data_IF_784923407695
#
_entry.id   IF_784923407695
#
_cell.length_a   1.000
_cell.length_b   1.000
_cell.length_c   1.000
_cell.angle_alpha   90.00
_cell.angle_beta   90.00
_cell.angle_gamma   90.00
#
_symmetry.space_group_name_H-M   'P 1'
#
loop_
_entity.id
_entity.type
_entity.pdbx_description
1 polymer ?
#
# COMPACT_ATOMS: atom_id res chain seq x y z
N UNK A 1 4.95 3.00 18.21
CA UNK A 1 5.53 3.37 17.21
C UNK A 1 4.96 4.69 17.31
N UNK A 2 5.79 5.86 17.27
CA UNK A 2 5.20 7.23 17.81
C UNK A 2 5.53 8.09 16.34
N UNK A 3 6.14 7.56 14.98
CA UNK A 3 6.79 8.39 14.18
C UNK A 3 6.06 7.77 12.96
N UNK A 4 5.65 8.24 11.95
CA UNK A 4 5.52 8.04 10.43
C UNK A 4 7.25 7.90 9.91
N UNK A 5 6.98 7.10 8.70
CA UNK A 5 8.03 7.27 8.00
C UNK A 5 9.13 8.31 7.63
N UNK A 6 10.10 8.14 7.85
CA UNK A 6 11.11 9.25 7.98
C UNK A 6 12.98 8.94 7.79
N UNK A 7 13.83 9.80 7.48
CA UNK A 7 15.14 9.20 7.49
C UNK A 7 15.82 8.50 8.62
N UNK A 8 15.46 8.40 9.74
CA UNK A 8 15.54 7.68 10.25
C UNK A 8 15.00 6.25 10.65
N UNK A 9 13.84 5.85 10.24
CA UNK A 9 13.70 4.66 9.77
C UNK A 9 14.17 4.07 8.64
N UNK A 10 14.86 4.81 7.76
CA UNK A 10 15.86 4.52 6.53
C UNK A 10 17.18 4.05 7.30
N UNK A 11 17.34 4.78 8.41
CA UNK A 11 19.13 4.87 8.90
C UNK A 11 18.68 3.75 9.68
N UNK A 12 18.15 3.12 10.17
CA UNK A 12 17.69 2.36 11.04
C UNK A 12 17.41 0.95 10.22
N UNK A 13 16.79 0.51 8.42
CA UNK A 13 16.69 -0.59 7.89
C UNK A 13 18.14 -0.86 7.40
N UNK A 14 19.19 0.32 7.30
CA UNK A 14 20.41 0.31 6.55
C UNK A 14 21.53 -0.40 7.86
N UNK A 15 21.22 0.18 9.14
CA UNK A 15 22.26 -0.28 10.45
C UNK A 15 21.91 -1.61 10.72
N UNK A 16 20.43 -2.17 10.46
CA UNK A 16 20.00 -3.65 10.82
C UNK A 16 20.45 -3.93 9.87
N UNK A 17 20.26 -3.66 8.68
CA UNK A 17 20.47 -4.72 7.20
C UNK A 17 22.33 -5.12 7.37
N UNK A 18 22.63 -4.21 7.14
CA UNK A 18 24.62 -4.24 7.36
C UNK A 18 24.76 -5.34 8.46
N UNK A 19 24.42 -5.76 9.52
CA UNK A 19 24.82 -6.90 10.45
C UNK A 19 24.34 -8.01 9.75
N UNK A 20 24.01 -8.63 9.09
CA UNK A 20 23.68 -9.61 8.26
C UNK A 20 24.24 -9.64 6.91
N UNK A 21 24.83 -8.60 6.21
CA UNK A 21 24.53 -8.71 4.25
C UNK A 21 25.81 -7.05 4.40
N UNK A 22 26.30 -7.82 2.86
CA UNK A 22 27.70 -6.86 2.55
C UNK A 22 26.80 -5.57 2.23
N UNK A 23 27.69 -4.45 2.00
CA UNK A 23 27.44 -3.53 1.18
C UNK A 23 26.76 -3.17 0.14
N UNK A 24 27.68 -4.50 -0.74
CA UNK A 24 27.44 -4.70 -2.23
C UNK A 24 25.62 -4.65 -2.31
N UNK A 25 25.32 -5.65 -1.50
CA UNK A 25 23.99 -6.14 -1.33
C UNK A 25 22.97 -5.06 -0.84
N UNK A 26 23.42 -3.63 -0.70
CA UNK A 26 22.70 -2.64 0.22
C UNK A 26 22.99 -1.59 -1.12
N UNK A 27 24.15 -1.44 -1.78
CA UNK A 27 24.40 -0.30 -2.13
C UNK A 27 24.71 -0.17 -3.46
N UNK A 28 24.32 0.60 -4.44
CA UNK A 28 25.03 -0.02 -5.86
C UNK A 28 26.81 0.45 -5.27
N UNK A 29 27.31 -0.04 -6.17
CA UNK A 29 28.92 0.60 -6.45
C UNK A 29 29.39 1.38 -7.31
N UNK A 30 29.65 2.70 -7.20
CA UNK A 30 30.16 3.65 -8.65
C UNK A 30 31.94 2.72 -8.70
N UNK A 31 32.23 3.80 -10.17
CA UNK A 31 33.82 3.10 -10.39
C UNK A 31 34.41 3.71 -10.10
N UNK A 32 34.25 4.96 -9.44
CA UNK A 32 34.97 5.55 -8.14
C UNK A 32 34.64 4.96 -6.49
N UNK A 33 34.10 3.95 -6.66
CA UNK A 33 34.43 2.96 -5.38
C UNK A 33 33.28 3.68 -4.21
N UNK A 34 32.23 4.10 -4.60
CA UNK A 34 31.17 5.18 -3.69
C UNK A 34 30.49 4.20 -3.40
N UNK A 35 29.37 3.83 -2.30
CA UNK A 35 28.26 3.18 -2.24
C UNK A 35 27.34 4.01 -2.20
N UNK A 36 26.35 4.06 -2.82
CA UNK A 36 25.42 4.66 -3.35
C UNK A 36 23.68 3.56 -3.15
N UNK A 37 22.68 4.49 -2.63
CA UNK A 37 21.14 3.56 -2.24
C UNK A 37 20.81 3.66 -3.58
N UNK A 38 21.08 5.22 -4.42
CA UNK A 38 19.93 5.19 -6.10
C UNK A 38 21.44 5.79 -6.64
N UNK A 39 21.53 5.54 -8.54
CA UNK A 39 22.20 6.18 -9.04
C UNK A 39 22.06 7.24 -8.81
N UNK A 40 23.17 8.29 -8.79
CA UNK A 40 23.02 9.86 -9.10
C UNK A 40 22.60 10.68 -10.66
N UNK A 41 21.20 11.17 -10.41
CA UNK A 41 21.53 12.12 -11.72
C UNK A 41 22.35 12.47 -12.33
N UNK A 42 21.99 11.94 -13.94
CA UNK A 42 23.71 12.14 -14.95
C UNK A 42 24.39 11.35 -14.56
N UNK A 43 24.77 9.84 -13.99
CA UNK A 43 25.72 9.63 -13.49
C UNK A 43 25.81 8.65 -14.88
N UNK A 44 27.18 8.96 -14.91
CA UNK A 44 27.57 8.80 -17.23
C UNK A 44 27.93 7.07 -17.12
N UNK A 45 28.61 6.49 -15.91
CA UNK A 45 28.76 5.08 -15.92
C UNK A 45 28.55 3.66 -16.01
N UNK A 46 28.87 2.99 -15.62
CA UNK A 46 28.25 1.82 -16.05
C UNK A 46 27.42 1.14 -14.94
N UNK A 47 26.07 1.01 -15.02
CA UNK A 47 25.28 0.73 -14.19
C UNK A 47 24.59 -0.10 -13.92
N UNK A 48 24.70 -1.19 -12.61
CA UNK A 48 24.55 -2.24 -12.85
C UNK A 48 22.83 -2.39 -11.89
N UNK A 49 21.72 -3.39 -11.46
CA UNK A 49 20.89 -3.57 -11.19
C UNK A 49 21.07 -4.10 -9.78
N UNK A 50 20.48 -3.78 -8.35
CA UNK A 50 19.96 -4.09 -7.24
C UNK A 50 19.14 -4.93 -6.54
N UNK A 51 18.88 -5.77 -6.96
CA UNK A 51 18.05 -7.28 -6.65
C UNK A 51 17.95 -7.55 -5.09
N UNK A 52 18.77 -7.74 -4.68
CA UNK A 52 18.90 -8.25 -3.10
C UNK A 52 18.66 -7.24 -2.29
N UNK A 53 18.81 -5.96 -2.41
CA UNK A 53 18.33 -4.99 -1.28
C UNK A 53 16.57 -4.51 -1.66
N UNK A 54 15.65 -4.76 -2.95
CA UNK A 54 14.47 -4.33 -2.87
C UNK A 54 13.71 -5.60 -1.95
N UNK A 55 13.74 -6.84 -1.89
CA UNK A 55 13.80 -7.82 -1.20
C UNK A 55 13.63 -7.88 0.24
N UNK A 56 14.99 -7.29 0.73
CA UNK A 56 15.31 -6.65 2.13
C UNK A 56 14.34 -5.46 2.87
N UNK A 57 14.33 -4.58 1.76
CA UNK A 57 13.26 -3.32 2.13
C UNK A 57 11.93 -3.62 2.21
N UNK A 58 11.56 -4.86 1.35
CA UNK A 58 10.36 -5.34 1.33
C UNK A 58 9.80 -5.84 2.46
N UNK A 59 10.59 -6.51 2.95
CA UNK A 59 10.51 -7.45 4.68
C UNK A 59 10.07 -6.49 5.50
N UNK A 60 11.25 -5.32 5.24
CA UNK A 60 11.13 -4.54 6.26
C UNK A 60 9.75 -3.53 6.75
N UNK A 61 9.50 -3.17 5.22
CA UNK A 61 8.75 -1.83 5.61
C UNK A 61 7.33 -2.44 5.37
N UNK A 62 7.14 -3.70 4.85
CA UNK A 62 5.95 -4.68 5.69
C UNK A 62 5.76 -4.91 6.94
N UNK A 63 7.20 -5.48 8.10
CA UNK A 63 7.24 -5.42 9.18
C UNK A 63 6.88 -4.51 10.08
N UNK A 64 7.67 -3.51 9.46
CA UNK A 64 7.32 -1.78 9.87
C UNK A 64 5.73 -1.86 10.12
N UNK A 65 5.27 -1.25 8.72
CA UNK A 65 3.77 -1.18 8.66
C UNK A 65 2.84 -2.12 9.65
N UNK A 66 3.02 -3.47 9.48
CA UNK A 66 2.41 -4.22 10.38
C UNK A 66 2.35 -3.78 12.23
N UNK A 67 3.72 -3.24 12.55
CA UNK A 67 3.86 -2.17 13.60
C UNK A 67 3.15 -1.07 14.00
N UNK A 68 3.03 -0.45 12.98
CA UNK A 68 2.56 0.66 12.79
C UNK A 68 1.03 0.78 13.17
N UNK A 69 0.60 -0.25 12.16
CA UNK A 69 -1.07 -0.60 12.26
C UNK A 69 -1.16 -1.12 13.39
N UNK A 70 -0.53 -1.63 14.05
CA UNK A 70 -0.76 -2.46 15.55
C UNK A 70 -0.93 -1.16 16.87
N UNK A 71 -0.34 -0.32 16.50
CA UNK A 71 -0.30 0.99 17.17
C UNK A 71 -1.67 1.82 16.88
N UNK A 72 -1.70 1.58 15.72
CA UNK A 72 -3.39 2.83 15.18
C UNK A 72 -4.39 2.26 15.77
N UNK A 73 -4.33 0.53 15.65
CA UNK A 73 -5.84 -0.44 15.87
C UNK A 73 -5.65 -0.98 17.23
N UNK A 74 -5.13 -0.17 18.16
CA UNK A 74 -4.52 -0.77 20.00
C UNK A 74 -6.15 -0.16 20.30
N UNK A 75 -6.64 0.59 20.29
CA UNK A 75 -8.12 0.62 20.86
C UNK A 75 -9.22 -0.52 20.52
N UNK A 76 -9.54 -1.12 18.91
CA UNK A 76 -10.20 -1.89 18.52
C UNK A 76 -10.11 -3.22 18.66
N UNK A 77 -9.48 -3.94 19.80
CA UNK A 77 -9.28 -5.15 20.12
C UNK A 77 -8.55 -6.20 18.70
N UNK A 78 -8.24 -5.22 17.31
CA UNK A 78 -7.92 -6.46 16.40
C UNK A 78 -6.38 -6.09 16.19
N UNK A 79 -5.88 -7.17 15.39
CA UNK A 79 -4.72 -7.59 15.25
C UNK A 79 -4.01 -6.94 13.51
N UNK A 80 -2.91 -6.69 13.72
CA UNK A 80 -2.54 -6.47 12.31
C UNK A 80 -1.11 -7.33 12.07
N UNK A 81 -2.21 -8.49 10.94
CA UNK A 81 -1.47 -9.91 10.85
C UNK A 81 -0.55 -9.84 9.27
N UNK A 82 1.16 -9.43 9.60
CA UNK A 82 1.75 -9.63 8.50
C UNK A 82 1.42 -11.29 8.05
N UNK A 83 1.73 -11.10 6.58
CA UNK A 83 1.70 -12.11 5.44
C UNK A 83 0.24 -13.29 5.74
N UNK A 84 -0.81 -12.53 5.42
CA UNK A 84 -1.97 -13.61 5.91
C UNK A 84 -2.44 -14.34 4.54
N UNK A 85 -2.89 -15.18 4.71
CA UNK A 85 -3.59 -16.07 4.00
C UNK A 85 -5.17 -16.50 4.39
N UNK A 86 -5.92 -16.04 3.26
CA UNK A 86 -7.21 -16.17 2.60
C UNK A 86 -7.55 -16.95 1.27
N UNK A 87 -7.41 -18.08 1.55
CA UNK A 87 -7.37 -18.79 -0.06
C UNK A 87 -9.40 -18.64 -0.73
N UNK A 88 -9.65 -18.04 0.34
CA UNK A 88 -11.47 -18.19 -0.73
C UNK A 88 -11.42 -16.67 -1.36
N UNK A 89 -10.26 -15.47 -0.92
CA UNK A 89 -10.27 -14.33 -1.60
C UNK A 89 -9.28 -14.13 -2.16
N UNK A 90 -8.49 -15.01 -2.80
CA UNK A 90 -7.06 -15.46 -3.88
C UNK A 90 -6.17 -14.81 -2.92
N UNK A 91 -6.30 -14.70 -1.32
CA UNK A 91 -4.96 -14.47 -0.66
C UNK A 91 -4.15 -15.98 -0.19
N UNK A 92 -2.89 -16.24 -0.99
CA UNK A 92 -2.79 -17.59 -1.22
C UNK A 92 -1.52 -17.54 -0.47
N UNK A 93 -0.81 -19.00 -0.23
CA UNK A 93 0.43 -18.95 0.36
C UNK A 93 1.69 -18.25 -0.66
N UNK A 94 1.71 -18.65 -1.84
CA UNK A 94 2.25 -17.88 -2.89
C UNK A 94 1.92 -16.14 -3.03
N UNK A 95 1.21 -15.91 -2.55
CA UNK A 95 0.55 -14.40 -2.77
C UNK A 95 -0.55 -13.96 -1.56
N UNK A 96 0.56 -13.93 -0.21
CA UNK A 96 -0.70 -14.09 0.99
C UNK A 96 -0.78 -11.74 0.87
N UNK A 97 -1.76 -11.63 1.70
CA UNK A 97 -1.78 -10.13 2.16
C UNK A 97 -0.20 -9.70 2.71
N UNK A 98 0.30 -8.75 2.47
CA UNK A 98 1.85 -7.91 3.22
C UNK A 98 1.12 -8.19 4.50
N UNK A 99 -0.07 -7.25 5.03
CA UNK A 99 -0.72 -7.17 6.37
C UNK A 99 -2.33 -6.90 6.22
N UNK A 100 -2.82 -8.22 6.77
CA UNK A 100 -4.19 -7.52 7.37
C UNK A 100 -4.65 -7.54 8.99
N UNK A 101 -5.54 -6.74 8.55
CA UNK A 101 -6.16 -6.14 10.09
C UNK A 101 -7.09 -6.84 10.48
N UNK A 102 -7.22 -7.63 11.31
CA UNK A 102 -8.38 -8.82 11.42
C UNK A 102 -8.74 -9.04 13.02
N UNK A 103 -9.53 -9.49 13.22
CA UNK A 103 -10.44 -10.04 14.46
C UNK A 103 -9.72 -10.92 15.13
N UNK A 104 -8.46 -11.57 14.50
CA UNK A 104 -7.86 -12.75 15.40
C UNK A 104 -6.46 -12.66 14.78
N UNK A 105 -5.82 -13.54 15.64
CA UNK A 105 -4.05 -12.97 14.97
C UNK A 105 -3.24 -14.26 14.47
N UNK A 106 -4.53 -15.13 13.80
CA UNK A 106 -3.71 -16.03 12.96
C UNK A 106 -3.23 -15.79 11.65
N UNK A 107 -2.49 -16.88 11.11
CA UNK A 107 -1.91 -16.46 9.74
C UNK A 107 -2.80 -16.87 8.79
N UNK A 108 -4.05 -18.24 8.72
CA UNK A 108 -4.98 -18.43 8.14
C UNK A 108 -6.16 -17.90 8.59
N UNK A 109 -6.47 -17.27 7.87
CA UNK A 109 -7.54 -16.43 8.10
C UNK A 109 -9.00 -17.05 6.97
N UNK A 110 -10.21 -16.32 7.86
CA UNK A 110 -11.43 -16.82 7.33
C UNK A 110 -12.13 -15.07 6.57
N UNK A 111 -12.20 -15.07 5.70
CA UNK A 111 -12.88 -13.57 5.03
C UNK A 111 -13.75 -13.06 5.87
N UNK A 112 -14.60 -13.44 6.65
CA UNK A 112 -15.18 -12.74 8.08
C UNK A 112 -14.86 -12.07 9.16
N UNK A 113 -13.26 -12.59 9.09
CA UNK A 113 -12.62 -12.35 10.32
C UNK A 113 -11.82 -11.40 9.97
N UNK A 114 -11.38 -11.16 8.25
CA UNK A 114 -10.36 -9.88 7.85
C UNK A 114 -11.50 -8.25 7.87
N UNK A 115 -10.84 -7.07 8.44
CA UNK A 115 -11.80 -6.12 8.75
C UNK A 115 -11.15 -5.24 7.40
N UNK A 116 -9.88 -5.03 6.49
CA UNK A 116 -9.12 -4.56 5.60
C UNK A 116 -7.73 -5.38 5.50
N UNK A 117 -7.53 -5.24 4.00
CA UNK A 117 -6.60 -5.61 3.63
C UNK A 117 -5.11 -4.33 3.57
N UNK A 118 -3.90 -4.92 3.75
CA UNK A 118 -2.81 -3.44 3.57
C UNK A 118 -1.88 -4.32 2.45
N UNK A 119 -1.39 -3.70 1.14
CA UNK A 119 -0.64 -3.93 0.46
C UNK A 119 0.34 -3.00 0.75
N UNK A 120 1.56 -3.49 1.07
CA UNK A 120 3.02 -2.05 0.87
C UNK A 120 3.65 -2.11 -0.32
N UNK A 121 3.46 -1.06 -0.65
CA UNK A 121 3.97 -0.63 -1.26
C UNK A 121 5.24 0.69 -1.51
N UNK A 122 6.32 0.48 -0.36
CA UNK A 122 6.78 1.03 0.61
C UNK A 122 8.64 1.04 0.08
N UNK A 123 9.58 1.46 -0.05
CA UNK A 123 10.83 1.55 -0.76
C UNK A 123 11.66 2.83 0.37
N UNK A 124 13.34 2.27 -0.07
CA UNK A 124 14.29 3.69 0.17
C UNK A 124 13.36 4.70 -0.94
N UNK A 125 13.51 5.87 -0.08
CA UNK A 125 13.58 7.15 -0.60
C UNK A 125 14.44 8.32 -1.04
N UNK A 126 14.96 8.52 0.44
CA UNK A 126 15.94 9.30 -0.12
C UNK A 126 17.29 8.42 -0.89
N UNK A 127 18.13 9.30 -1.13
CA UNK A 127 19.84 8.45 -1.85
C UNK A 127 20.61 8.58 -0.66
N UNK A 128 21.33 7.58 -0.47
CA UNK A 128 22.28 7.41 1.22
C UNK A 128 23.52 7.04 0.45
N UNK A 129 24.49 7.69 0.84
CA UNK A 129 25.81 6.90 0.83
C UNK A 129 26.33 6.14 1.89
N UNK A 130 27.00 5.64 1.55
CA UNK A 130 27.53 4.43 2.54
C UNK A 130 29.13 4.74 2.90
N UNK A 131 29.77 5.03 3.95
CA UNK A 131 31.25 5.19 3.64
C UNK A 131 31.90 4.20 4.64
N UNK A 132 33.10 3.99 4.81
CA UNK A 132 33.76 2.97 5.72
C UNK A 132 33.86 3.55 6.93
N UNK A 133 33.42 2.46 8.26
CA UNK A 133 33.33 3.09 9.63
C UNK A 133 31.81 3.13 9.79
N UNK A 134 30.97 2.36 8.85
CA UNK A 134 29.33 2.31 8.76
C UNK A 134 28.30 3.59 8.58
N UNK A 135 29.17 4.70 8.40
CA UNK A 135 28.75 6.33 8.22
C UNK A 135 27.38 6.31 7.10
N UNK A 136 26.70 6.32 7.06
CA UNK A 136 25.28 6.89 6.53
C UNK A 136 25.14 8.56 6.05
N UNK A 137 25.38 8.87 5.04
CA UNK A 137 24.68 10.12 4.59
C UNK A 137 23.92 10.11 3.79
N UNK A 138 23.07 11.30 3.77
CA UNK A 138 21.66 11.35 3.21
C UNK A 138 22.09 12.48 1.66
N UNK A 139 21.88 11.63 0.79
CA UNK A 139 22.89 12.98 -0.59
C UNK A 139 21.79 13.96 -1.07
N UNK A 140 20.32 13.01 -1.09
CA UNK A 140 19.28 13.74 -1.13
C UNK A 140 17.99 13.24 -1.52
N UNK A 141 16.71 14.18 -1.69
CA UNK A 141 15.30 13.32 -1.67
C UNK A 141 15.26 12.63 -2.94
N UNK A 142 14.12 11.98 -3.33
CA UNK A 142 13.77 11.32 -4.56
C UNK A 142 14.30 12.34 -6.06
N UNK A 143 14.02 13.32 -5.85
CA UNK A 143 14.25 14.15 -7.17
C UNK A 143 16.00 14.32 -7.42
N UNK A 144 16.97 13.52 -6.56
CA UNK A 144 18.31 13.91 -6.69
C UNK A 144 18.95 13.09 -7.00
N UNK A 145 17.91 11.65 -7.25
CA UNK A 145 18.31 10.50 -7.38
C UNK A 145 17.81 9.64 -9.14
N UNK A 146 18.26 9.18 -9.84
CA UNK A 146 17.80 7.83 -10.71
C UNK A 146 17.45 6.66 -10.15
N UNK A 147 15.75 6.73 -10.95
CA UNK A 147 15.17 5.49 -10.53
C UNK A 147 13.91 5.94 -9.61
N UNK A 148 12.80 5.82 -10.01
CA UNK A 148 11.30 5.90 -9.13
C UNK A 148 11.01 5.08 -7.81
N UNK A 149 11.03 5.40 -6.41
CA UNK A 149 10.90 4.89 -5.59
C UNK A 149 9.67 4.76 -5.19
N UNK A 150 9.14 3.47 -4.46
CA UNK A 150 7.45 3.45 -3.90
C UNK A 150 6.44 3.30 -5.29
N UNK A 151 5.23 4.17 -5.05
CA UNK A 151 4.64 4.47 -5.62
C UNK A 151 4.86 5.38 -7.33
N UNK A 152 6.04 5.82 -6.77
CA UNK A 152 6.10 6.94 -8.21
C UNK A 152 7.04 6.24 -9.43
N UNK A 153 6.75 4.73 -9.34
CA UNK A 153 7.41 3.74 -10.43
C UNK A 153 5.56 2.81 -10.84
N UNK A 154 5.28 3.14 -12.30
CA UNK A 154 3.91 2.65 -12.86
C UNK A 154 3.75 0.99 -12.57
N UNK A 155 4.98 0.34 -12.57
CA UNK A 155 5.10 -1.24 -12.18
C UNK A 155 4.48 -1.47 -11.19
N UNK A 156 4.61 -0.90 -10.17
CA UNK A 156 4.73 -0.69 -8.17
C UNK A 156 2.86 -1.22 -8.65
N UNK A 157 2.88 0.20 -9.23
CA UNK A 157 1.36 0.67 -9.24
C UNK A 157 0.42 -0.34 -9.84
N UNK A 158 0.77 -0.86 -10.80
CA UNK A 158 0.07 -1.91 -11.61
C UNK A 158 -0.06 -3.15 -11.20
N UNK A 159 0.99 -3.63 -10.19
CA UNK A 159 0.69 -4.52 -9.25
C UNK A 159 -0.29 -4.70 -8.07
N UNK A 160 -0.63 -3.13 -7.46
CA UNK A 160 -1.26 -3.15 -6.44
C UNK A 160 -2.59 -2.93 -6.82
N UNK A 161 -3.18 -2.92 -7.69
CA UNK A 161 -3.97 -2.69 -8.87
C UNK A 161 -4.41 -3.95 -9.35
N UNK A 162 -3.57 -5.03 -9.73
CA UNK A 162 -3.88 -6.47 -10.42
C UNK A 162 -4.23 -7.13 -8.41
N UNK A 163 -3.21 -7.09 -7.72
CA UNK A 163 -3.87 -7.66 -6.63
C UNK A 163 -5.03 -7.34 -6.37
N UNK A 164 -5.53 -6.15 -5.75
CA UNK A 164 -6.57 -5.62 -5.88
C UNK A 164 -7.64 -6.25 -6.56
N UNK A 165 -7.80 -6.39 -7.77
CA UNK A 165 -9.05 -6.69 -8.68
C UNK A 165 -8.97 -8.47 -8.40
N UNK A 166 -7.49 -8.85 -8.56
CA UNK A 166 -7.73 -10.54 -8.10
C UNK A 166 -8.47 -10.93 -6.84
N UNK A 167 -8.29 -9.68 -5.67
CA UNK A 167 -9.04 -10.30 -4.44
C UNK A 167 -10.65 -10.45 -4.57
N UNK A 168 -10.78 -8.81 -5.49
CA UNK A 168 -12.21 -8.63 -5.68
C UNK A 168 -12.89 -9.65 -6.81
N UNK A 169 -12.55 -9.87 -7.56
CA UNK A 169 -12.98 -10.65 -8.37
C UNK A 169 -13.08 -12.15 -7.80
N UNK A 170 -12.24 -12.54 -7.06
CA UNK A 170 -12.12 -13.93 -6.70
C UNK A 170 -13.28 -14.63 -5.75
N UNK A 171 -13.88 -13.49 -5.11
CA UNK A 171 -14.87 -14.16 -3.98
C UNK A 171 -15.60 -13.15 -3.52
N UNK A 172 -17.08 -12.85 -3.27
CA UNK A 172 -17.70 -12.05 -3.17
C UNK A 172 -17.71 -11.75 -1.49
N UNK A 173 -17.10 -12.99 -0.96
CA UNK A 173 -17.01 -12.82 0.46
C UNK A 173 -15.86 -11.62 0.97
N UNK A 174 -15.06 -10.85 -0.34
CA UNK A 174 -13.72 -9.81 -0.66
C UNK A 174 -14.86 -8.88 -0.90
N UNK A 175 -15.88 -8.37 -0.50
CA UNK A 175 -16.88 -7.35 -1.34
C UNK A 175 -17.06 -6.57 -0.16
N UNK A 176 -17.02 -6.54 1.11
CA UNK A 176 -16.97 -5.60 2.20
C UNK A 176 -15.62 -5.61 2.83
N UNK A 177 -14.33 -5.87 1.81
CA UNK A 177 -13.56 -5.88 2.78
C UNK A 177 -12.72 -4.56 2.49
N UNK A 178 -12.01 -3.85 3.04
CA UNK A 178 -11.40 -2.37 2.65
C UNK A 178 -10.02 -2.74 2.23
N UNK A 179 -9.33 -2.74 0.51
CA UNK A 179 -8.03 -2.72 0.30
C UNK A 179 -7.62 -0.98 0.35
N UNK A 180 -6.29 -1.18 1.19
CA UNK A 180 -5.46 -0.20 1.35
C UNK A 180 -4.30 -0.14 0.51
N UNK A 181 -3.41 0.65 -0.44
CA UNK A 181 -2.24 0.18 -0.61
C UNK A 181 -1.44 1.57 0.40
N UNK A 182 -0.55 0.73 0.80
CA UNK A 182 0.51 1.69 2.10
C UNK A 182 1.90 2.22 1.17
N UNK A 183 1.98 3.39 0.86
CA UNK A 183 3.27 3.72 0.34
C UNK A 183 4.43 4.65 0.97
N UNK A 184 4.96 5.24 0.90
CA UNK A 184 5.72 6.42 1.54
C UNK A 184 6.58 7.36 0.94
N UNK A 185 5.99 7.90 -0.33
CA UNK A 185 6.29 8.58 -1.79
C UNK A 185 4.71 9.02 -2.35
N UNK A 186 5.27 10.12 -2.77
CA UNK A 186 3.87 11.03 -3.86
C UNK A 186 4.02 10.21 -4.91
N UNK A 187 2.46 9.92 -5.68
CA UNK A 187 2.34 9.53 -6.68
C UNK A 187 2.29 10.49 -8.05
N UNK A 188 2.87 9.62 -9.20
CA UNK A 188 2.62 10.85 -10.78
C UNK A 188 1.47 11.17 -10.50
N UNK A 189 1.42 12.61 -11.21
CA UNK A 189 -0.06 13.21 -11.62
C UNK A 189 -0.34 12.60 -13.04
N UNK A 190 0.08 11.53 -13.28
CA UNK A 190 -0.18 11.13 -14.46
C UNK A 190 -1.31 9.89 -14.20
N UNK A 191 -1.28 9.61 -12.74
CA UNK A 191 -2.16 8.49 -11.76
C UNK A 191 -3.64 9.28 -10.72
N UNK A 192 -3.54 10.63 -10.88
CA UNK A 192 -4.21 11.13 -9.76
C UNK A 192 -6.03 10.69 -10.36
N UNK A 193 -6.24 10.98 -11.95
CA UNK A 193 -7.14 10.49 -12.02
C UNK A 193 -7.63 9.15 -11.69
N UNK A 194 -6.63 8.06 -12.06
CA UNK A 194 -6.82 6.81 -11.59
C UNK A 194 -6.44 6.34 -10.24
N UNK A 195 -6.64 6.75 -9.55
CA UNK A 195 -6.51 6.37 -8.08
C UNK A 195 -7.96 6.87 -7.85
N UNK A 196 -8.21 7.80 -7.92
CA UNK A 196 -9.47 8.89 -7.54
C UNK A 196 -11.16 7.78 -8.14
N UNK A 197 -10.49 7.29 -9.38
CA UNK A 197 -11.54 6.31 -10.05
C UNK A 197 -11.28 4.50 -9.36
N UNK A 198 -10.23 3.96 -8.95
CA UNK A 198 -10.47 2.88 -8.02
C UNK A 198 -11.02 3.27 -6.92
N UNK A 199 -10.84 4.42 -5.96
CA UNK A 199 -11.42 4.27 -5.10
C UNK A 199 -13.22 4.85 -5.36
N UNK A 200 -13.67 5.57 -6.11
CA UNK A 200 -15.20 5.47 -6.76
C UNK A 200 -15.66 4.15 -7.00
N UNK A 201 -14.95 3.18 -7.84
CA UNK A 201 -14.98 1.79 -7.91
C UNK A 201 -15.21 0.78 -7.07
N UNK A 202 -14.75 1.26 -5.70
CA UNK A 202 -14.42 0.32 -4.62
C UNK A 202 -13.19 -0.51 -4.83
N UNK A 203 -12.74 -0.53 -6.05
CA UNK A 203 -11.76 -1.22 -6.01
C UNK A 203 -10.27 -1.73 -5.01
N UNK A 204 -9.78 -0.15 -4.68
CA UNK A 204 -8.96 0.00 -3.80
C UNK A 204 -9.36 0.97 -3.16
N UNK A 205 -9.95 1.22 -1.89
CA UNK A 205 -10.21 2.18 -0.54
C UNK A 205 -9.44 3.94 -0.55
N UNK A 206 -8.22 3.41 -0.69
CA UNK A 206 -6.73 4.64 -0.91
C UNK A 206 -5.46 3.90 -0.78
N UNK A 207 -4.73 5.31 -1.94
CA UNK A 207 -3.02 4.75 -1.70
C UNK A 207 -2.94 5.95 -0.96
N UNK A 208 -1.65 5.15 -0.03
CA UNK A 208 -1.85 6.41 1.57
C UNK A 208 -0.18 6.26 1.47
N UNK A 209 0.07 7.81 1.96
CA UNK A 209 1.19 7.70 2.00
C UNK A 209 1.83 7.76 3.32
N UNK A 210 2.73 7.36 4.14
CA UNK A 210 3.00 7.27 5.19
C UNK A 210 4.39 8.25 5.47
N UNK A 211 5.06 9.13 4.44
CA UNK A 211 5.83 9.53 4.63
C UNK A 211 5.40 11.35 4.74
N UNK A 212 5.03 11.94 5.89
CA UNK A 212 4.82 13.26 5.83
C UNK A 212 6.06 14.38 4.69
N UNK A 213 7.44 13.93 4.80
CA UNK A 213 8.60 14.89 4.14
C UNK A 213 9.18 14.18 3.01
N UNK A 214 9.07 13.88 2.15
CA UNK A 214 9.27 13.22 1.40
C UNK A 214 10.41 13.70 0.49
N UNK A 215 10.26 15.04 0.62
CA UNK A 215 11.50 15.90 -0.12
C UNK A 215 12.57 16.99 0.67
N UNK A 216 13.58 17.18 -0.05
CA UNK A 216 13.96 18.01 1.13
C UNK A 216 14.02 19.59 1.32
N UNK A 217 14.04 20.37 1.95
CA UNK A 217 14.01 21.94 1.55
C UNK A 217 12.52 22.22 1.05
N UNK A 218 11.73 21.99 2.51
CA UNK A 218 10.41 22.02 2.47
C UNK A 218 9.45 22.16 0.99
N UNK A 219 10.15 21.78 0.10
CA UNK A 219 9.25 21.43 -1.15
C UNK A 219 8.24 20.87 -1.31
N UNK A 220 7.18 21.36 -1.61
CA UNK A 220 5.57 21.11 -1.81
C UNK A 220 5.38 19.87 -2.09
N UNK A 221 5.23 18.67 -1.59
CA UNK A 221 4.61 17.12 -2.28
C UNK A 221 3.13 17.42 -2.08
N UNK A 222 2.13 16.56 -3.29
CA UNK A 222 0.88 16.17 -3.14
C UNK A 222 0.31 16.09 -1.48
N UNK A 223 -0.91 16.15 -1.21
CA UNK A 223 -1.39 15.69 -0.05
C UNK A 223 -2.20 14.57 -0.32
N UNK A 224 -3.35 15.47 -1.14
CA UNK A 224 -4.22 14.62 -2.12
C UNK A 224 -4.52 15.12 -3.05
N UNK A 225 -5.32 13.91 -3.90
CA UNK A 225 -6.37 13.91 -5.02
C UNK A 225 -7.50 14.29 -4.59
N UNK A 226 -8.22 14.81 -5.72
CA UNK A 226 -9.53 15.51 -5.28
C UNK A 226 -10.53 14.69 -5.19
N UNK A 227 -10.98 13.07 -4.75
CA UNK A 227 -11.44 12.27 -4.32
C UNK A 227 -10.74 11.49 -3.75
N UNK A 228 -10.14 12.23 -3.20
CA UNK A 228 -8.76 11.12 -2.12
C UNK A 228 -8.45 9.60 -2.24
N UNK A 229 -8.11 9.80 -3.68
CA UNK A 229 -8.03 8.18 -4.01
C UNK A 229 -6.41 8.16 -3.22
N UNK A 230 -5.85 9.10 -3.65
CA UNK A 230 -4.25 9.16 -2.96
C UNK A 230 -4.48 10.37 -1.79
N UNK A 231 -3.76 9.81 -0.55
CA UNK A 231 -3.33 10.98 0.30
C UNK A 231 -2.42 10.59 0.95
N UNK A 232 -1.55 11.61 1.80
CA UNK A 232 -0.41 11.88 2.43
C UNK A 232 -0.48 11.79 4.19
N UNK A 233 -0.41 11.24 4.97
CA UNK A 233 -0.43 11.48 6.34
C UNK A 233 0.72 12.22 6.65
N UNK A 234 -0.10 13.06 7.74
CA UNK A 234 1.54 14.33 8.16
C UNK A 234 1.71 13.84 9.79
N UNK A 235 1.34 12.89 10.41
CA UNK A 235 1.13 12.63 11.35
C UNK A 235 0.26 11.23 11.75
N UNK A 236 0.44 10.75 12.99
CA UNK A 236 -0.45 9.38 13.51
C UNK A 236 -2.00 9.64 13.68
N UNK A 237 -2.57 10.63 14.23
CA UNK A 237 -3.49 11.08 14.40
C UNK A 237 -4.43 10.80 12.95
N UNK A 238 -3.72 11.89 12.12
CA UNK A 238 -4.44 11.69 10.71
C UNK A 238 -4.78 10.26 10.07
N UNK A 239 -3.50 9.39 10.23
CA UNK A 239 -3.69 8.16 10.00
C UNK A 239 -4.98 7.11 10.88
N UNK A 240 -4.62 7.37 12.18
CA UNK A 240 -5.55 6.61 12.90
C UNK A 240 -6.78 7.18 12.76
N UNK A 241 -7.48 8.61 12.90
CA UNK A 241 -8.89 8.84 12.35
C UNK A 241 -9.06 8.08 11.05
N UNK A 242 -8.32 8.04 10.28
CA UNK A 242 -8.79 7.58 8.68
C UNK A 242 -9.00 5.93 8.68
N UNK A 243 -8.19 5.47 9.59
CA UNK A 243 -8.40 4.11 10.02
C UNK A 243 -9.89 3.50 10.78
N UNK A 244 -9.96 4.95 11.40
CA UNK A 244 -11.28 4.52 12.67
C UNK A 244 -12.72 4.67 11.24
N UNK A 245 -12.80 5.57 10.60
CA UNK A 245 -13.61 5.83 9.18
C UNK A 245 -13.41 4.66 9.15
N UNK A 246 -12.62 4.27 7.90
CA UNK A 246 -12.61 3.23 7.00
C UNK A 246 -13.09 2.07 7.45
N UNK A 247 -12.94 1.52 9.08
CA UNK A 247 -13.19 0.46 9.46
C UNK A 247 -14.86 0.35 10.69
N UNK A 248 -14.82 1.74 10.43
CA UNK A 248 -16.50 2.07 10.86
C UNK A 248 -17.48 1.96 9.34
N UNK A 249 -17.28 1.79 8.73
CA UNK A 249 -18.20 2.05 7.30
C UNK A 249 -18.49 0.77 6.82
N UNK A 250 -20.04 0.72 6.41
CA UNK A 250 -20.30 -0.86 5.95
C UNK A 250 -20.34 -0.20 4.75
N UNK A 251 -19.38 -0.83 3.50
CA UNK A 251 -19.51 -0.51 2.11
C UNK A 251 -19.50 -1.58 1.12
N UNK A 252 -20.04 -2.12 0.44
CA UNK A 252 -20.42 -3.17 -0.67
C UNK A 252 -20.20 -3.46 -1.87
N UNK A 253 -18.62 -3.74 -2.06
CA UNK A 253 -18.11 -3.93 -3.50
C UNK A 253 -18.98 -4.65 -4.72
N UNK A 254 -19.08 -4.41 -5.84
CA UNK A 254 -19.54 -5.05 -6.76
C UNK A 254 -19.48 -4.57 -7.66
N UNK A 255 -19.49 -5.74 -8.88
CA UNK A 255 -19.24 -5.92 -10.48
C UNK A 255 -19.85 -7.26 -11.16
N UNK A 256 -20.80 -6.39 -12.11
CA UNK A 256 -21.19 -7.62 -13.21
C UNK A 256 -21.35 -7.22 -14.34
N UNK A 257 -21.14 -7.78 -15.76
CA UNK A 257 -21.45 -7.34 -16.83
C UNK A 257 -22.84 -7.70 -17.26
N UNK A 258 -23.94 -6.95 -17.11
CA UNK A 258 -25.02 -7.05 -18.00
C UNK A 258 -25.72 -6.32 -19.28
N UNK A 259 -26.68 -6.36 -19.74
CA UNK A 259 -27.18 -5.61 -20.67
C UNK A 259 -28.15 -4.94 -19.93
N UNK A 260 -28.59 -3.82 -20.90
CA UNK A 260 -29.59 -2.71 -20.04
C UNK A 260 -30.87 -3.11 -20.01
N UNK A 261 -31.63 -3.94 -20.52
CA UNK A 261 -32.51 -4.79 -20.22
C UNK A 261 -32.54 -5.83 -19.10
N UNK A 262 -31.43 -6.74 -18.90
CA UNK A 262 -31.17 -7.25 -17.64
C UNK A 262 -31.30 -6.17 -16.17
N UNK A 263 -30.27 -5.19 -16.66
CA UNK A 263 -30.31 -4.40 -15.52
C UNK A 263 -31.69 -3.79 -14.84
N UNK A 264 -31.88 -3.30 -15.90
CA UNK A 264 -34.19 -3.11 -15.85
C UNK A 264 -34.73 -3.97 -15.11
N UNK A 265 -34.46 -5.06 -15.80
CA UNK A 265 -35.14 -6.50 -14.61
C UNK A 265 -34.79 -6.13 -13.50
N UNK A 266 -33.56 -6.44 -13.46
CA UNK A 266 -32.87 -6.42 -12.00
C UNK A 266 -33.46 -5.75 -10.59
N UNK A 267 -33.04 -4.27 -11.45
CA UNK A 267 -33.62 -2.81 -10.83
C UNK A 267 -34.92 -2.87 -10.19
N UNK A 268 -35.80 -3.59 -11.30
CA UNK A 268 -37.83 -3.60 -10.67
C UNK A 268 -37.91 -4.88 -9.91
N UNK A 269 -37.04 -6.12 -9.79
CA UNK A 269 -37.29 -6.68 -9.13
C UNK A 269 -36.82 -6.64 -7.53
N UNK A 270 -35.53 -5.69 -7.80
CA UNK A 270 -35.35 -5.64 -6.11
C UNK A 270 -35.96 -4.67 -5.65
N UNK A 271 -36.66 -3.60 -6.31
CA UNK A 271 -37.34 -2.60 -6.01
C UNK A 271 -38.82 -3.22 -5.24
N UNK A 272 -39.44 -4.45 -5.76
CA UNK A 272 -40.65 -4.41 -4.64
C UNK A 272 -40.39 -5.15 -3.31
N UNK A 273 -38.65 -5.12 -2.62
CA UNK A 273 -38.58 -5.13 -1.23
C UNK A 273 -39.21 -3.70 -0.51
N UNK A 274 -39.44 -4.18 0.61
CA UNK A 274 -40.19 -3.39 1.72
C UNK A 274 -39.20 -2.10 2.26
N UNK A 275 -37.94 -2.27 2.19
CA UNK A 275 -37.21 -1.43 3.05
C UNK A 275 -35.65 -1.20 1.71
N UNK A 276 -35.50 0.05 1.88
CA UNK A 276 -33.80 0.39 0.97
C UNK A 276 -32.89 -0.93 1.41
N UNK A 277 -32.48 -1.05 2.94
CA UNK A 277 -31.52 -2.31 2.48
C UNK A 277 -31.64 -3.37 2.45
N UNK A 278 -32.82 -4.31 2.34
CA UNK A 278 -33.42 -5.47 1.38
C UNK A 278 -33.56 -5.09 -0.38
N UNK A 279 -34.00 -4.03 -0.37
CA UNK A 279 -33.49 -3.66 -2.22
C UNK A 279 -32.43 -3.89 -2.74
N UNK A 280 -31.29 -3.25 -1.69
CA UNK A 280 -30.29 -3.36 -1.96
C UNK A 280 -29.52 -4.64 -1.87
N UNK A 281 -30.00 -5.48 -1.20
CA UNK A 281 -29.48 -6.93 -0.84
C UNK A 281 -30.05 -7.89 -1.88
N UNK A 282 -31.30 -7.64 -2.21
CA UNK A 282 -32.04 -8.48 -3.32
C UNK A 282 -31.26 -7.92 -4.92
N UNK A 283 -31.15 -6.74 -4.81
CA UNK A 283 -29.85 -6.04 -5.87
C UNK A 283 -28.38 -6.87 -5.92
N UNK A 284 -28.55 -6.61 -5.01
CA UNK A 284 -26.47 -7.70 -4.62
C UNK A 284 -26.71 -8.93 -4.86
N UNK A 285 -27.83 -9.71 -4.87
CA UNK A 285 -28.34 -10.97 -4.52
C UNK A 285 -28.16 -10.91 -6.40
N UNK A 286 -29.22 -10.18 -7.15
CA UNK A 286 -29.49 -10.78 -8.28
C UNK A 286 -28.37 -10.19 -9.60
N UNK A 287 -27.87 -8.99 -9.28
CA UNK A 287 -26.46 -8.82 -9.97
C UNK A 287 -25.39 -10.24 -10.08
N UNK A 288 -25.20 -10.52 -8.85
CA UNK A 288 -24.26 -11.69 -8.76
C UNK A 288 -24.94 -13.02 -9.53
N UNK A 289 -26.27 -13.17 -10.17
CA UNK A 289 -26.42 -14.51 -11.19
C UNK A 289 -26.30 -13.69 -12.13
#
# INVERSE_FOLDING_TARGET
MDKLWNKEVEKRFFSEAIKFCSPEQLFYTTDDNKYLAYWPKGYEGEKSTLQSRNSLIGKFTEKWTADLLQTVIKEKELFAVPGAICEEIALTKMSPADVAISRNKNITQKPEDIVAIIEVKMSIVWNWGFKKGNVLNCIGDYKKHTGNPGLLRSDTMLKAIGKSINIRVSSFKAAKIPIIIMGNTPITDSYYAKVDQLKISGIIQGFWSVNPNPLDDNEKNIKETTKRGFYRFDNIKELTDSFTTILSEKQDFFSSMKNRKELGRIIEIANKESTYEKKAEMFLKLIRE
#
